data_IF_699752862673
#
_entry.id   IF_699752862673
#
_cell.length_a   1.000
_cell.length_b   1.000
_cell.length_c   1.000
_cell.angle_alpha   90.00
_cell.angle_beta   90.00
_cell.angle_gamma   90.00
#
_symmetry.space_group_name_H-M   'P 1'
#
loop_
_entity.id
_entity.type
_entity.pdbx_description
1 polymer ?
#
# COMPACT_ATOMS: atom_id res chain seq x y z
N UNK A 1 14.58 25.53 12.58
CA UNK A 1 15.99 24.78 12.88
C UNK A 1 15.76 23.49 12.65
N UNK A 2 15.94 22.48 11.57
CA UNK A 2 15.88 21.52 11.33
C UNK A 2 15.83 20.24 12.13
N UNK A 3 15.01 19.49 12.30
CA UNK A 3 14.80 18.11 12.94
C UNK A 3 14.80 17.35 11.26
N UNK A 4 16.31 16.94 11.52
CA UNK A 4 16.95 15.59 10.58
C UNK A 4 16.09 14.75 11.42
N UNK A 5 15.33 13.89 10.51
CA UNK A 5 14.71 12.58 10.61
C UNK A 5 16.39 11.72 11.01
N UNK A 6 16.88 10.85 11.97
CA UNK A 6 17.73 10.49 11.73
C UNK A 6 17.31 9.08 11.61
N UNK A 7 17.54 8.87 10.64
CA UNK A 7 17.41 6.87 9.98
C UNK A 7 18.71 6.64 10.29
N UNK A 8 18.53 5.79 11.90
CA UNK A 8 19.14 4.61 12.03
C UNK A 8 18.88 3.39 11.34
N UNK A 9 19.38 3.23 10.05
CA UNK A 9 19.38 1.71 9.09
C UNK A 9 19.64 0.75 10.10
N UNK A 10 19.42 0.03 10.77
CA UNK A 10 19.48 -1.13 11.53
C UNK A 10 17.94 -2.04 11.69
N UNK A 11 17.69 -3.31 10.84
CA UNK A 11 17.36 -4.81 11.13
C UNK A 11 15.85 -4.04 11.25
N UNK A 12 14.92 -4.75 10.46
CA UNK A 12 13.60 -5.72 10.65
C UNK A 12 12.71 -4.79 11.25
N UNK A 13 12.63 -3.77 11.47
CA UNK A 13 11.73 -2.97 12.19
C UNK A 13 11.45 -1.27 11.49
N UNK A 14 10.54 -0.65 11.34
CA UNK A 14 9.72 0.47 11.18
C UNK A 14 9.53 1.16 12.59
N UNK A 15 10.09 2.20 12.93
CA UNK A 15 9.86 3.20 13.92
C UNK A 15 8.93 4.34 13.56
N UNK A 16 8.18 4.76 14.08
CA UNK A 16 6.82 6.07 13.89
C UNK A 16 6.72 6.15 15.43
N UNK A 17 7.54 7.07 15.67
CA UNK A 17 7.49 7.82 17.27
C UNK A 17 7.09 6.61 18.09
N UNK A 18 6.57 6.51 18.61
CA UNK A 18 7.01 5.41 19.85
C UNK A 18 6.21 3.83 19.43
N UNK A 19 5.88 3.34 18.35
CA UNK A 19 5.25 2.64 17.72
C UNK A 19 6.84 1.59 16.73
N UNK A 20 6.64 0.49 16.97
CA UNK A 20 7.59 -0.06 16.18
C UNK A 20 6.99 -1.04 15.78
N UNK A 21 7.30 -1.72 14.09
CA UNK A 21 6.31 -2.79 13.26
C UNK A 21 7.10 -3.21 12.19
N UNK A 22 7.19 -4.72 12.40
CA UNK A 22 8.08 -5.20 11.99
C UNK A 22 7.97 -5.11 10.16
N UNK A 23 9.28 -5.16 9.63
CA UNK A 23 8.86 -4.49 8.29
C UNK A 23 9.57 -5.68 7.33
N UNK A 24 9.07 -5.99 5.91
CA UNK A 24 9.62 -6.93 4.82
C UNK A 24 10.06 -5.54 3.81
N UNK A 25 10.97 -5.87 3.66
CA UNK A 25 11.27 -5.10 1.92
C UNK A 25 11.30 -5.75 1.10
N UNK A 26 10.67 -5.51 0.01
CA UNK A 26 10.21 -5.84 -1.20
C UNK A 26 10.80 -5.28 -2.25
N UNK A 27 11.91 -4.42 -2.33
CA UNK A 27 12.59 -4.13 -3.47
C UNK A 27 12.68 -2.21 -3.45
N UNK A 28 13.08 -1.76 -4.55
CA UNK A 28 13.36 -0.62 -4.28
C UNK A 28 13.29 0.20 -5.70
N UNK A 29 12.36 0.95 -6.37
CA UNK A 29 12.47 1.94 -7.92
C UNK A 29 13.94 3.00 -7.70
N UNK A 30 14.24 3.10 -8.83
CA UNK A 30 15.25 4.44 -9.31
C UNK A 30 14.67 5.20 -9.82
N UNK A 31 14.87 6.37 -9.31
CA UNK A 31 14.38 7.88 -10.00
C UNK A 31 15.09 8.10 -11.42
N UNK A 32 16.26 7.72 -11.27
CA UNK A 32 16.72 8.01 -12.49
C UNK A 32 16.66 6.74 -13.27
N UNK A 33 16.26 5.68 -13.95
CA UNK A 33 16.63 4.73 -14.28
C UNK A 33 14.89 4.14 -14.48
N UNK A 34 14.12 4.64 -13.99
CA UNK A 34 12.83 4.03 -13.83
C UNK A 34 12.99 2.39 -14.04
N UNK A 35 13.47 1.53 -13.02
CA UNK A 35 13.39 0.51 -12.39
C UNK A 35 13.32 0.37 -11.53
N UNK A 36 12.66 -0.81 -11.01
CA UNK A 36 12.69 -1.85 -9.73
C UNK A 36 13.68 -2.87 -9.80
N UNK A 37 14.54 -3.43 -8.13
CA UNK A 37 15.44 -4.07 -8.05
C UNK A 37 14.95 -4.58 -7.21
N UNK A 38 15.15 -5.98 -7.26
CA UNK A 38 13.96 -6.57 -5.68
C UNK A 38 14.71 -6.50 -4.85
N UNK A 39 14.43 -6.66 -3.28
CA UNK A 39 15.30 -6.86 -2.12
C UNK A 39 16.25 -8.32 -2.63
N UNK A 40 15.55 -9.04 -2.35
CA UNK A 40 16.43 -10.34 -2.87
C UNK A 40 17.49 -10.56 -3.76
N UNK A 41 17.94 -9.09 -4.61
CA UNK A 41 18.62 -9.28 -5.72
C UNK A 41 19.76 -8.64 -5.16
N UNK A 42 19.54 -7.85 -4.46
CA UNK A 42 20.33 -6.32 -3.48
C UNK A 42 21.05 -6.82 -2.81
N UNK A 43 22.25 -7.89 -3.28
CA UNK A 43 23.05 -8.24 -2.43
C UNK A 43 24.16 -7.23 -1.81
N UNK A 44 24.50 -5.89 -2.29
CA UNK A 44 25.24 -5.09 -1.71
C UNK A 44 24.12 -4.15 -0.24
N UNK A 45 22.87 -4.71 -0.20
CA UNK A 45 21.79 -3.79 0.74
C UNK A 45 22.29 -5.09 1.84
N UNK A 46 22.75 -4.77 2.95
CA UNK A 46 23.40 -5.22 3.99
C UNK A 46 21.79 -5.57 4.72
N UNK A 47 20.50 -5.99 4.09
CA UNK A 47 19.58 -6.10 4.44
C UNK A 47 19.22 -7.90 5.17
N UNK A 48 19.04 -7.78 6.61
CA UNK A 48 18.80 -9.09 7.54
C UNK A 48 17.93 -9.83 6.57
N UNK A 49 18.33 -11.24 6.97
CA UNK A 49 17.29 -12.47 6.18
C UNK A 49 15.58 -12.47 6.32
N UNK A 50 15.71 -11.82 7.54
CA UNK A 50 14.29 -11.77 8.68
C UNK A 50 13.39 -10.35 7.69
N UNK A 51 14.19 -9.65 7.29
CA UNK A 51 13.65 -8.58 6.35
C UNK A 51 13.02 -9.08 4.90
N UNK A 52 13.77 -10.20 4.46
CA UNK A 52 13.53 -10.32 3.05
C UNK A 52 12.59 -11.48 2.71
N UNK A 53 12.05 -12.14 3.61
CA UNK A 53 11.18 -13.48 3.42
C UNK A 53 9.81 -13.22 2.40
N UNK A 54 9.19 -12.10 2.46
CA UNK A 54 8.35 -12.04 1.61
C UNK A 54 8.76 -12.15 0.04
N UNK A 55 9.97 -10.85 -0.14
CA UNK A 55 10.45 -10.65 -1.34
C UNK A 55 10.92 -12.33 -1.85
N UNK A 56 11.27 -13.29 -1.09
CA UNK A 56 12.04 -14.46 -1.38
C UNK A 56 10.74 -15.19 -1.88
N UNK A 57 9.22 -15.19 -1.20
CA UNK A 57 7.80 -15.76 -1.22
C UNK A 57 7.79 -15.64 -2.70
N UNK A 58 7.86 -14.06 -2.72
CA UNK A 58 7.20 -13.55 -4.22
C UNK A 58 8.27 -14.15 -5.75
N UNK A 59 9.53 -13.87 -5.40
CA UNK A 59 10.00 -14.55 -5.96
C UNK A 59 9.93 -16.54 -6.09
N UNK A 60 9.43 -16.85 -5.74
CA UNK A 60 9.03 -18.55 -5.41
C UNK A 60 7.50 -18.55 -6.02
N UNK A 61 6.81 -18.05 -6.07
CA UNK A 61 5.39 -17.39 -6.45
C UNK A 61 5.85 -17.55 -7.94
N UNK A 62 6.41 -16.67 -8.11
CA UNK A 62 7.13 -16.59 -9.78
C UNK A 62 7.02 -17.63 -10.48
N UNK A 63 8.02 -18.24 -9.57
CA UNK A 63 9.02 -19.35 -10.46
C UNK A 63 7.70 -20.86 -10.51
N UNK A 64 6.66 -20.33 -9.47
CA UNK A 64 5.87 -21.71 -9.81
C UNK A 64 4.51 -21.21 -10.59
N UNK A 65 4.63 -19.70 -11.12
CA UNK A 65 3.25 -19.91 -11.84
C UNK A 65 3.96 -18.91 -13.48
N UNK A 66 5.46 -18.94 -13.15
CA UNK A 66 6.22 -18.50 -14.82
C UNK A 66 5.22 -17.00 -14.80
N UNK A 67 6.23 -16.04 -14.11
CA UNK A 67 5.86 -15.10 -13.94
C UNK A 67 7.19 -14.20 -14.01
N UNK A 68 7.60 -13.70 -15.17
CA UNK A 68 9.21 -13.37 -15.32
C UNK A 68 9.02 -12.18 -14.22
N UNK A 69 8.47 -11.10 -14.09
CA UNK A 69 8.05 -9.59 -13.33
C UNK A 69 8.38 -9.84 -11.97
N UNK A 70 8.37 -11.37 -11.29
CA UNK A 70 8.72 -11.73 -10.41
C UNK A 70 10.11 -12.63 -9.93
N UNK A 71 10.84 -12.72 -10.99
CA UNK A 71 11.94 -13.69 -10.81
C UNK A 71 13.12 -13.09 -11.47
N UNK A 72 13.00 -11.80 -12.42
CA UNK A 72 13.89 -11.30 -12.58
C UNK A 72 14.64 -10.44 -11.82
N UNK A 73 15.76 -10.23 -11.89
CA UNK A 73 16.44 -9.21 -10.53
C UNK A 73 16.02 -7.66 -10.54
N UNK A 74 15.88 -7.38 -11.92
CA UNK A 74 15.63 -6.00 -12.07
C UNK A 74 14.21 -6.05 -13.36
N UNK A 75 13.95 -5.19 -13.42
CA UNK A 75 12.06 -4.77 -14.29
C UNK A 75 12.55 -3.70 -14.57
N UNK A 76 11.29 -3.20 -15.68
CA UNK A 76 11.38 -1.60 -15.84
C UNK A 76 9.95 -1.54 -15.08
N UNK A 77 10.35 0.05 -14.18
CA UNK A 77 9.21 0.24 -13.23
C UNK A 77 9.57 1.50 -12.82
N UNK A 78 8.29 2.49 -13.22
CA UNK A 78 8.03 3.56 -12.40
C UNK A 78 7.72 3.56 -10.99
N UNK A 79 7.99 4.80 -10.32
CA UNK A 79 7.66 5.27 -9.20
C UNK A 79 6.40 4.57 -8.83
N UNK A 80 5.35 4.83 -9.38
CA UNK A 80 3.94 4.54 -9.30
C UNK A 80 4.01 2.59 -9.32
N UNK A 81 4.25 2.53 -10.52
CA UNK A 81 4.55 0.74 -10.51
C UNK A 81 4.73 0.35 -9.26
N UNK A 82 6.05 0.73 -8.91
CA UNK A 82 6.50 0.29 -7.03
C UNK A 82 5.42 0.43 -6.15
N UNK A 83 4.45 1.44 -6.66
CA UNK A 83 3.10 1.58 -5.24
C UNK A 83 2.23 0.27 -5.70
N UNK A 84 1.71 -0.13 -7.08
CA UNK A 84 0.90 -1.10 -7.32
C UNK A 84 2.12 -2.57 -7.12
N UNK A 85 3.28 -2.78 -7.30
CA UNK A 85 4.01 -3.83 -6.58
C UNK A 85 4.11 -4.24 -4.78
N UNK A 86 4.31 -2.81 -4.55
CA UNK A 86 3.78 -3.26 -2.86
C UNK A 86 2.59 -3.09 -2.35
N UNK A 87 1.49 -2.95 -2.94
CA UNK A 87 -0.25 -3.32 -2.65
C UNK A 87 -0.63 -4.44 -3.30
N UNK A 88 -0.25 -5.01 -4.42
CA UNK A 88 -0.22 -6.55 -5.17
C UNK A 88 0.13 -7.47 -3.77
N UNK A 89 1.72 -7.16 -3.47
CA UNK A 89 2.43 -8.15 -2.10
C UNK A 89 1.37 -8.15 -0.69
N UNK A 90 1.17 -6.67 -0.82
CA UNK A 90 0.30 -6.32 0.74
C UNK A 90 -0.34 -6.94 0.89
N UNK A 91 -1.39 -7.35 -0.57
CA UNK A 91 -2.80 -8.08 -0.20
C UNK A 91 -2.27 -9.91 -0.14
N UNK A 92 -1.52 -9.97 -0.64
CA UNK A 92 -0.84 -11.06 -0.96
C UNK A 92 -0.89 -12.02 0.46
N UNK A 93 -0.08 -11.18 1.21
CA UNK A 93 0.56 -11.47 2.25
C UNK A 93 -0.24 -10.86 3.69
N UNK A 94 -1.91 -10.30 3.41
CA UNK A 94 -2.33 -9.95 4.49
C UNK A 94 -1.74 -8.63 5.16
N UNK A 95 -1.12 -8.14 4.61
CA UNK A 95 -0.46 -6.99 4.98
C UNK A 95 -1.36 -5.89 5.52
N UNK A 96 -1.53 -5.00 6.53
CA UNK A 96 -2.43 -3.88 6.21
C UNK A 96 -1.82 -2.56 5.28
N UNK A 97 -1.02 -2.31 5.31
CA UNK A 97 0.40 -1.83 5.16
C UNK A 97 1.12 -1.87 4.19
N UNK A 98 1.50 -0.57 3.46
CA UNK A 98 2.85 -1.05 2.72
C UNK A 98 3.45 0.76 3.10
N UNK A 99 4.71 0.68 3.18
CA UNK A 99 6.05 2.31 3.25
C UNK A 99 6.10 2.73 2.00
N UNK A 100 6.48 3.27 1.62
CA UNK A 100 7.73 4.21 0.57
C UNK A 100 8.50 5.14 1.10
N UNK A 101 9.80 4.54 1.15
CA UNK A 101 10.63 5.42 1.96
C UNK A 101 11.17 5.97 0.78
N UNK A 102 10.95 7.40 0.56
CA UNK A 102 11.85 8.13 -0.98
C UNK A 102 12.95 8.74 -0.38
N UNK A 103 14.20 8.04 -0.72
CA UNK A 103 15.49 9.20 -0.67
C UNK A 103 16.21 9.82 -1.47
N UNK A 104 15.47 10.58 -2.11
CA UNK A 104 15.65 11.33 -3.96
C UNK A 104 16.34 10.56 -4.40
N UNK A 105 17.09 9.54 -4.72
CA UNK A 105 17.70 8.74 -5.95
C UNK A 105 16.64 7.74 -6.13
N UNK A 106 15.85 7.43 -5.36
CA UNK A 106 14.82 6.21 -5.51
C UNK A 106 13.81 6.40 -3.92
N UNK A 107 12.96 5.20 -4.32
CA UNK A 107 12.34 5.02 -3.56
C UNK A 107 11.63 3.65 -2.77
N UNK A 108 12.58 3.18 -1.45
CA UNK A 108 12.30 1.61 -1.25
C UNK A 108 11.07 1.19 -0.57
N UNK A 109 10.57 -0.04 -1.07
CA UNK A 109 9.10 -0.28 -0.53
C UNK A 109 9.24 -1.67 0.65
N UNK A 110 8.19 -0.96 1.50
CA UNK A 110 8.31 -2.22 2.76
C UNK A 110 6.78 -2.78 2.69
N UNK A 111 6.81 -3.71 3.10
CA UNK A 111 5.12 -4.30 3.86
C UNK A 111 5.50 -4.18 5.06
N UNK A 112 4.44 -3.81 5.84
CA UNK A 112 4.40 -3.50 7.46
C UNK A 112 3.09 -4.61 7.65
N UNK A 113 3.88 -5.46 8.56
CA UNK A 113 3.01 -6.47 9.65
C UNK A 113 2.53 -5.45 10.62
N UNK A 114 1.09 -5.55 10.93
CA UNK A 114 0.58 -4.81 11.83
C UNK A 114 -0.38 -5.88 12.39
N UNK A 115 -0.62 -6.14 14.03
CA UNK A 115 -2.12 -7.01 14.49
C UNK A 115 -2.89 -6.06 14.08
N UNK A 116 -4.82 -6.87 14.16
CA UNK A 116 -5.42 -5.86 13.81
C UNK A 116 -5.64 -5.46 15.41
N UNK A 117 -5.13 -5.39 16.49
CA UNK A 117 -5.47 -4.77 17.41
C UNK A 117 -4.60 -3.45 17.64
N UNK A 118 -3.50 -3.30 16.48
CA UNK A 118 -2.55 -1.90 16.65
C UNK A 118 -3.39 -0.87 15.82
N UNK A 119 -4.33 -1.48 15.08
CA UNK A 119 -5.58 -0.25 14.66
C UNK A 119 -6.95 -0.24 14.94
N UNK A 120 -7.00 0.93 15.44
CA UNK A 120 -8.15 1.76 15.77
C UNK A 120 -9.23 1.48 14.57
N UNK A 121 -10.24 1.08 14.44
CA UNK A 121 -11.09 0.89 13.52
C UNK A 121 -11.72 3.05 14.09
N UNK A 122 -11.32 3.25 12.45
CA UNK A 122 -11.70 4.82 12.61
C UNK A 122 -12.39 4.84 11.30
N UNK A 123 -13.99 4.65 11.34
CA UNK A 123 -14.77 4.96 9.84
C UNK A 123 -15.22 6.12 9.59
N UNK A 124 -14.52 7.34 10.14
CA UNK A 124 -14.61 8.21 9.43
C UNK A 124 -13.75 8.70 9.09
N UNK A 125 -12.41 7.65 9.34
CA UNK A 125 -11.13 8.37 8.01
C UNK A 125 -11.31 7.91 6.32
N UNK A 126 -12.74 7.12 5.98
CA UNK A 126 -12.93 7.40 4.53
C UNK A 126 -13.28 8.53 4.04
N UNK A 127 -13.52 9.53 5.19
CA UNK A 127 -13.64 10.91 4.21
C UNK A 127 -12.74 11.68 3.99
N UNK A 128 -11.47 11.33 4.84
CA UNK A 128 -10.30 12.49 4.72
C UNK A 128 -9.03 11.51 3.60
N UNK A 129 -8.99 10.34 3.99
CA UNK A 129 -7.86 9.03 3.57
C UNK A 129 -8.06 8.95 1.93
N UNK A 130 -9.94 8.48 1.72
CA UNK A 130 -9.95 8.30 0.48
C UNK A 130 -10.30 9.32 -0.52
N UNK A 131 -10.21 10.70 -0.32
CA UNK A 131 -10.29 12.09 -1.64
C UNK A 131 -8.69 11.98 -1.77
N UNK A 132 -7.64 11.95 -0.53
CA UNK A 132 -6.31 11.63 -0.86
C UNK A 132 -5.88 10.78 -1.43
N UNK A 133 -6.27 9.31 -1.75
CA UNK A 133 -6.03 8.52 -2.25
C UNK A 133 -5.90 8.67 -4.03
N UNK A 134 -7.70 8.89 -4.29
CA UNK A 134 -7.86 9.13 -5.89
C UNK A 134 -7.18 10.41 -6.07
N UNK A 135 -6.84 11.30 -5.77
CA UNK A 135 -6.21 12.82 -5.92
C UNK A 135 -4.19 12.11 -6.06
N UNK A 136 -4.02 11.29 -5.69
CA UNK A 136 -2.62 10.53 -5.59
C UNK A 136 -2.25 9.92 -6.25
N UNK A 137 -3.61 8.83 -6.85
CA UNK A 137 -3.44 7.35 -7.24
C UNK A 137 -3.81 7.50 -8.72
N UNK A 138 -3.96 7.62 -10.05
CA UNK A 138 -4.68 7.32 -11.51
C UNK A 138 -5.37 6.00 -11.15
N UNK A 139 -6.53 6.07 -10.73
CA UNK A 139 -7.36 4.82 -10.35
C UNK A 139 -9.53 4.55 -10.40
N UNK A 140 -9.65 3.63 -10.56
CA UNK A 140 -11.15 3.93 -11.35
C UNK A 140 -11.23 3.87 -9.36
N UNK A 141 -12.37 5.00 -9.55
CA UNK A 141 -12.57 5.81 -8.14
C UNK A 141 -13.80 4.78 -7.22
N UNK A 142 -14.79 4.47 -8.29
CA UNK A 142 -15.74 3.28 -7.95
C UNK A 142 -15.08 2.10 -7.20
N UNK A 143 -14.66 1.16 -8.72
CA UNK A 143 -13.73 0.08 -7.98
C UNK A 143 -12.82 0.35 -6.73
N UNK A 144 -12.20 1.10 -6.64
CA UNK A 144 -10.93 1.53 -5.70
C UNK A 144 -12.52 2.07 -4.23
N UNK A 145 -13.13 2.30 -4.14
CA UNK A 145 -14.50 2.60 -2.91
C UNK A 145 -14.96 1.72 -2.45
N UNK A 146 -15.45 1.01 -3.59
CA UNK A 146 -16.13 -0.37 -2.74
C UNK A 146 -15.08 -1.52 -1.94
N UNK A 147 -14.14 -1.90 -3.55
CA UNK A 147 -13.14 -2.50 -2.04
C UNK A 147 -12.37 -1.92 -0.77
N UNK A 148 -11.95 -0.55 -0.42
CA UNK A 148 -11.53 -0.02 0.34
C UNK A 148 -12.89 -0.11 1.19
N UNK A 149 -13.83 0.53 1.54
CA UNK A 149 -15.21 -0.01 2.56
C UNK A 149 -15.13 -1.46 2.94
N UNK A 150 -14.89 -2.09 1.60
CA UNK A 150 -14.97 -3.87 2.52
C UNK A 150 -13.92 -3.96 3.28
N UNK A 151 -12.96 -3.69 2.94
CA UNK A 151 -11.92 -4.08 3.93
C UNK A 151 -11.75 -3.23 5.64
N UNK A 152 -12.72 -2.14 4.88
CA UNK A 152 -12.69 -1.29 6.51
C UNK A 152 -14.14 -1.79 7.15
N UNK A 153 -14.36 -3.16 6.98
CA UNK A 153 -15.60 -3.36 7.53
C UNK A 153 -16.96 -3.43 7.29
N UNK A 154 -17.40 -2.26 6.30
CA UNK A 154 -18.71 -1.82 5.88
C UNK A 154 -19.27 -2.77 5.05
N UNK A 155 -20.52 -2.59 4.99
CA UNK A 155 -21.49 -3.67 3.56
C UNK A 155 -21.92 -2.61 3.03
N UNK A 156 -21.50 -2.68 1.80
CA UNK A 156 -21.41 -2.42 0.51
C UNK A 156 -22.60 -2.25 -0.70
N UNK A 157 -23.74 -1.21 -0.73
CA UNK A 157 -24.35 -1.26 -2.23
C UNK A 157 -24.46 -0.58 -2.96
N UNK A 158 -23.86 -1.09 -4.03
CA UNK A 158 -23.86 -0.39 -5.12
C UNK A 158 -25.31 -0.21 -6.08
N UNK A 159 -25.49 1.46 -6.62
CA UNK A 159 -26.28 1.73 -7.89
C UNK A 159 -25.55 2.02 -8.68
N UNK A 160 -26.21 2.41 -10.13
CA UNK A 160 -26.03 2.96 -11.18
C UNK A 160 -24.76 4.71 -11.08
N UNK A 161 -25.20 5.50 -10.22
CA UNK A 161 -24.31 6.49 -9.95
C UNK A 161 -24.08 6.59 -8.50
N UNK A 162 -24.15 5.84 -7.30
CA UNK A 162 -23.74 5.71 -6.46
C UNK A 162 -23.28 4.65 -5.99
N UNK A 163 -22.65 4.81 -4.48
CA UNK A 163 -22.31 3.54 -3.58
C UNK A 163 -22.52 4.27 -2.32
N UNK A 164 -22.83 3.33 -1.44
CA UNK A 164 -23.69 3.71 0.10
C UNK A 164 -22.72 2.54 0.58
N UNK A 165 -22.13 2.65 1.70
CA UNK A 165 -20.89 1.68 2.65
C UNK A 165 -21.77 2.01 3.83
N UNK A 166 -22.19 0.75 4.02
CA UNK A 166 -23.10 0.81 6.03
C UNK A 166 -22.32 -0.10 7.39
N UNK A 167 -21.39 1.06 7.81
CA UNK A 167 -20.96 0.49 9.25
C UNK A 167 -22.30 0.58 10.36
N UNK A 168 -21.32 -0.54 11.68
CA UNK A 168 -22.10 -0.18 12.98
C UNK A 168 -22.17 1.71 13.36
N UNK A 169 -21.62 2.33 13.08
CA UNK A 169 -21.26 3.47 13.30
C UNK A 169 -21.78 4.78 12.46
N UNK A 170 -21.22 4.52 11.16
CA UNK A 170 -21.26 5.47 9.86
C UNK A 170 -21.70 4.64 8.71
N UNK A 171 -22.67 5.69 8.14
CA UNK A 171 -22.81 5.40 6.94
C UNK A 171 -22.63 6.11 5.73
N UNK A 172 -21.83 5.53 4.87
CA UNK A 172 -21.05 6.62 3.77
C UNK A 172 -21.59 6.94 2.31
N UNK A 173 -21.97 7.80 1.48
CA UNK A 173 -22.30 7.27 0.44
C UNK A 173 -21.61 8.38 -0.49
N UNK A 174 -21.20 7.62 -1.40
CA UNK A 174 -20.44 8.61 -2.81
C UNK A 174 -21.70 8.24 -4.45
N UNK A 175 -21.03 9.40 -4.94
CA UNK A 175 -21.59 9.88 -6.39
C UNK A 175 -20.75 9.67 -6.88
N UNK A 176 -20.93 9.23 -8.18
CA UNK A 176 -19.94 9.28 -9.36
C UNK A 176 -20.15 10.31 -10.71
N UNK A 177 -19.01 10.33 -11.91
CA UNK A 177 -19.79 10.74 -12.95
C UNK A 177 -19.77 9.39 -14.05
N UNK A 178 -20.10 9.83 -14.95
CA UNK A 178 -20.08 8.46 -16.13
C UNK A 178 -18.87 7.95 -16.63
N UNK A 179 -17.93 8.64 -15.92
CA UNK A 179 -16.43 7.93 -16.51
C UNK A 179 -16.20 7.29 -14.92
N UNK A 180 -17.04 6.75 -14.11
CA UNK A 180 -16.78 6.21 -12.77
C UNK A 180 -15.70 7.17 -11.84
N UNK A 181 -15.60 8.71 -12.25
CA UNK A 181 -14.93 9.56 -11.05
C UNK A 181 -15.54 9.71 -9.86
N UNK A 182 -15.38 9.74 -8.52
CA UNK A 182 -16.41 10.39 -7.52
C UNK A 182 -16.41 11.89 -7.71
N UNK A 183 -17.62 12.29 -8.22
CA UNK A 183 -17.59 13.75 -7.69
C UNK A 183 -18.65 14.04 -6.37
N UNK A 184 -18.89 13.12 -5.36
CA UNK A 184 -18.95 13.81 -4.26
C UNK A 184 -18.91 12.38 -3.13
N UNK A 185 -18.60 12.72 -1.77
CA UNK A 185 -18.93 11.71 -0.60
C UNK A 185 -19.11 12.00 0.32
N UNK A 186 -20.36 12.13 1.08
CA UNK A 186 -21.22 12.08 2.42
C UNK A 186 -21.05 11.01 3.15
N UNK A 187 -21.12 11.74 4.64
CA UNK A 187 -21.57 10.42 5.73
C UNK A 187 -22.46 10.96 6.76
N UNK A 188 -22.94 10.00 7.12
CA UNK A 188 -24.15 10.30 8.09
C UNK A 188 -23.82 9.29 9.25
N UNK A 189 -23.72 9.92 10.37
CA UNK A 189 -23.87 8.83 11.94
C UNK A 189 -25.12 8.03 12.11
N UNK A 190 -24.35 6.95 12.73
CA UNK A 190 -25.94 6.46 13.75
C UNK A 190 -26.15 7.03 14.60
#
# INVERSE_FOLDING_TARGET
MTGADSYEQVGTVLRLQHFSFPIQMLGSVSHQSNTWLWAWANSQAQISSDSLTQAIQLKAYGIKNNIPELTEEKISATNNEGHVIASIASGMFKNRFYYAGNYGAGTAFFTINVTQEDLMEQPESVLKVFPQLIMTFELNHRKALNFYLKDKGFRVFESNDSLTGVSAKLTVTAHFDELNRMTNLEAAHK
#
